data_IF_553554694245
#
_entry.id   IF_553554694245
#
_cell.length_a   1.000
_cell.length_b   1.000
_cell.length_c   1.000
_cell.angle_alpha   90.00
_cell.angle_beta   90.00
_cell.angle_gamma   90.00
#
_symmetry.space_group_name_H-M   'P 1'
#
loop_
_entity.id
_entity.type
_entity.pdbx_description
1 polymer ?
#
# COMPACT_ATOMS: atom_id res chain seq x y z
N UNK A 1 -12.24 3.02 -5.64
CA UNK A 1 -11.37 4.02 -5.10
C UNK A 1 -10.32 3.79 -4.18
N UNK A 2 -9.00 4.97 -4.44
CA UNK A 2 -8.04 4.44 -4.10
C UNK A 2 -7.78 5.76 -2.46
N UNK A 3 -8.13 6.03 -1.61
CA UNK A 3 -7.63 7.29 -1.18
C UNK A 3 -6.50 6.62 -0.76
N UNK A 4 -5.30 7.91 -0.16
CA UNK A 4 -4.20 8.08 0.19
C UNK A 4 -3.94 9.09 0.88
N UNK A 5 -3.29 8.90 2.43
CA UNK A 5 -3.02 9.80 3.42
C UNK A 5 -1.26 9.16 3.29
N UNK A 6 -0.50 10.62 3.17
CA UNK A 6 1.07 10.41 3.62
C UNK A 6 1.24 11.55 4.91
N UNK A 7 2.05 10.99 5.53
CA UNK A 7 2.56 11.77 7.01
C UNK A 7 4.28 11.38 6.70
N UNK A 8 4.64 12.86 6.85
CA UNK A 8 6.45 12.95 6.68
C UNK A 8 6.90 13.25 8.17
N UNK A 9 7.38 11.84 8.41
CA UNK A 9 7.85 11.85 9.88
C UNK A 9 9.32 12.16 9.82
N UNK A 10 9.56 11.94 9.38
CA UNK A 10 11.25 13.77 8.96
C UNK A 10 11.49 13.77 7.60
N UNK A 11 12.25 14.91 7.46
CA UNK A 11 12.41 15.42 5.74
C UNK A 11 12.50 14.08 4.44
N UNK A 12 13.11 12.87 5.11
CA UNK A 12 13.37 11.73 4.45
C UNK A 12 12.84 10.30 4.59
N UNK A 13 11.62 10.63 5.60
CA UNK A 13 10.93 9.40 5.77
C UNK A 13 9.59 9.64 6.23
N UNK A 14 8.55 8.93 5.47
CA UNK A 14 7.22 9.16 4.92
C UNK A 14 6.50 7.51 5.77
N UNK A 15 5.70 7.72 6.22
CA UNK A 15 4.60 6.91 6.31
C UNK A 15 3.44 7.14 5.46
N UNK A 16 3.00 6.41 4.43
CA UNK A 16 1.99 6.49 3.78
C UNK A 16 0.41 5.50 4.16
N UNK A 17 -0.30 5.15 4.58
CA UNK A 17 -1.25 4.63 4.48
C UNK A 17 -2.27 4.73 3.45
N UNK A 18 -2.89 3.68 2.40
CA UNK A 18 -3.94 3.63 1.31
C UNK A 18 -4.89 2.46 1.31
N UNK A 19 -5.87 2.63 1.00
CA UNK A 19 -6.90 1.98 0.87
C UNK A 19 -7.38 1.61 -0.97
N UNK A 20 -7.55 0.77 -1.18
CA UNK A 20 -8.46 0.39 -2.99
C UNK A 20 -9.32 -0.73 -2.48
N UNK A 21 -10.57 0.06 -2.95
CA UNK A 21 -11.56 -0.57 -3.00
C UNK A 21 -12.35 -0.74 -4.45
N UNK A 22 -12.63 -2.19 -4.61
CA UNK A 22 -13.24 -2.20 -6.05
C UNK A 22 -14.59 -2.39 -5.64
N UNK A 23 -15.43 -1.68 -6.22
CA UNK A 23 -16.92 -2.08 -6.50
C UNK A 23 -17.50 -2.29 -7.41
N UNK A 24 -18.33 -3.26 -7.97
CA UNK A 24 -18.81 -4.21 -8.88
C UNK A 24 -19.90 -3.53 -9.04
N UNK A 25 -20.47 -2.60 -10.13
CA UNK A 25 -21.66 -2.03 -10.61
C UNK A 25 -22.88 -3.44 -10.95
N UNK A 26 -22.37 -4.43 -11.41
CA UNK A 26 -23.33 -5.34 -11.68
C UNK A 26 -24.03 -6.18 -10.34
N UNK A 27 -23.21 -5.91 -8.98
CA UNK A 27 -23.71 -6.56 -8.01
C UNK A 27 -24.41 -5.56 -7.01
N UNK A 28 -23.11 -4.32 -7.65
CA UNK A 28 -24.06 -3.19 -6.70
C UNK A 28 -23.11 -3.35 -5.43
N UNK A 29 -22.25 -3.75 -4.69
CA UNK A 29 -21.55 -3.91 -3.83
C UNK A 29 -20.19 -4.24 -3.95
N UNK A 30 -19.22 -3.80 -2.93
CA UNK A 30 -18.07 -3.71 -2.82
C UNK A 30 -17.02 -5.27 -2.90
N UNK A 31 -16.67 -6.05 -3.54
CA UNK A 31 -15.83 -7.03 -4.50
C UNK A 31 -14.63 -7.60 -3.26
N UNK A 32 -13.81 -6.07 -3.32
CA UNK A 32 -12.74 -6.31 -2.63
C UNK A 32 -12.19 -4.88 -1.81
N UNK A 33 -11.56 -5.27 -0.97
CA UNK A 33 -10.79 -3.88 -0.23
C UNK A 33 -9.44 -4.71 0.09
N UNK A 34 -8.55 -3.50 -0.04
CA UNK A 34 -7.02 -3.75 0.18
C UNK A 34 -6.73 -2.72 1.46
N UNK A 35 -6.09 -2.99 1.83
CA UNK A 35 -5.40 -2.06 3.14
C UNK A 35 -3.88 -1.92 3.05
N UNK A 36 -3.09 -0.98 2.78
CA UNK A 36 -1.63 -0.57 2.89
C UNK A 36 -0.78 0.04 3.47
N UNK A 37 0.13 -0.66 4.01
CA UNK A 37 0.54 0.08 4.59
C UNK A 37 2.64 0.66 4.42
N UNK A 38 2.69 2.03 4.13
CA UNK A 38 3.81 1.90 3.31
C UNK A 38 5.00 2.88 3.90
N UNK A 39 6.25 2.18 4.35
CA UNK A 39 7.56 3.48 4.84
C UNK A 39 8.06 3.66 3.68
N UNK A 40 8.48 4.93 3.29
CA UNK A 40 9.45 5.35 2.42
C UNK A 40 10.71 6.10 2.70
N UNK A 41 11.60 5.44 3.08
CA UNK A 41 13.31 6.78 2.64
C UNK A 41 14.07 6.91 2.20
N UNK A 42 14.25 8.05 1.89
CA UNK A 42 15.19 8.53 1.06
C UNK A 42 16.21 9.55 1.50
N UNK A 43 17.45 8.68 1.93
CA UNK A 43 18.68 8.75 2.23
C UNK A 43 19.41 9.98 1.56
N UNK A 44 19.33 9.57 0.14
CA UNK A 44 20.32 10.66 -0.54
C UNK A 44 19.76 10.73 -2.08
N UNK A 45 19.87 11.68 -2.83
CA UNK A 45 19.14 12.01 -3.72
C UNK A 45 19.38 10.31 -5.28
N UNK A 46 18.04 10.03 -5.82
CA UNK A 46 17.85 8.98 -6.60
C UNK A 46 17.87 7.25 -5.90
N UNK A 47 18.06 7.62 -4.35
CA UNK A 47 18.55 6.70 -3.53
C UNK A 47 16.86 6.38 -2.67
N UNK A 48 16.18 4.84 -2.87
CA UNK A 48 15.07 4.80 -1.72
C UNK A 48 15.43 3.62 -1.50
N UNK A 49 14.55 3.39 0.01
CA UNK A 49 14.28 2.06 0.48
C UNK A 49 12.26 2.28 0.68
N UNK A 50 11.59 0.85 0.13
CA UNK A 50 10.20 0.82 0.95
C UNK A 50 10.43 -0.14 1.23
N UNK A 51 9.14 -0.57 2.54
CA UNK A 51 9.10 -1.47 3.13
C UNK A 51 7.46 -1.52 3.16
N UNK A 52 6.39 -2.03 2.72
CA UNK A 52 5.34 -2.17 2.87
C UNK A 52 4.80 -3.52 3.07
N UNK A 53 3.48 -3.48 4.15
CA UNK A 53 2.79 -4.47 4.12
C UNK A 53 1.41 -3.97 3.53
N UNK A 54 0.72 -5.28 3.33
CA UNK A 54 -0.64 -5.37 2.32
C UNK A 54 -0.98 -6.45 2.97
N UNK A 55 -2.82 -5.94 3.64
CA UNK A 55 -3.85 -6.75 3.60
C UNK A 55 -4.91 -6.75 2.80
N UNK A 56 -5.05 -7.60 1.82
CA UNK A 56 -6.40 -8.18 0.78
C UNK A 56 -7.53 -8.95 1.69
N UNK A 57 -8.58 -8.21 1.73
CA UNK A 57 -9.92 -8.85 1.86
C UNK A 57 -10.66 -8.87 0.79
N UNK A 58 -11.50 -10.29 0.84
CA UNK A 58 -12.78 -10.37 -0.56
C UNK A 58 -13.64 -10.26 0.09
N UNK A 59 -15.18 -9.98 -0.43
CA UNK A 59 -16.18 -10.19 0.07
C UNK A 59 -16.57 -11.19 -0.59
N UNK A 60 -16.94 -12.77 0.27
CA UNK A 60 -17.17 -13.78 0.43
C UNK A 60 -19.05 -13.91 1.10
N UNK A 61 -19.55 -13.63 -0.16
CA UNK A 61 -21.27 -13.94 0.17
C UNK A 61 -21.54 -12.56 1.73
N UNK A 62 -21.11 -11.81 1.76
CA UNK A 62 -21.94 -10.49 2.24
C UNK A 62 -20.29 -10.40 3.58
N UNK A 63 -19.78 -11.61 3.87
CA UNK A 63 -18.38 -11.19 4.68
C UNK A 63 -17.28 -10.88 3.81
N UNK A 64 -16.09 -10.20 4.62
CA UNK A 64 -14.96 -9.81 4.28
C UNK A 64 -14.12 -10.94 4.84
N UNK A 65 -13.56 -11.28 3.97
CA UNK A 65 -12.56 -12.75 4.29
C UNK A 65 -10.81 -11.82 3.94
N UNK A 66 -10.27 -12.66 4.96
CA UNK A 66 -8.56 -12.28 4.47
C UNK A 66 -8.30 -13.04 3.69
N UNK A 67 -7.76 -12.58 2.71
CA UNK A 67 -7.00 -13.52 1.08
C UNK A 67 -5.65 -13.66 1.22
N UNK A 68 -5.22 -12.41 1.35
CA UNK A 68 -4.21 -12.13 1.03
C UNK A 68 -3.08 -11.45 1.83
N UNK A 69 -1.94 -11.66 2.94
CA UNK A 69 -1.28 -10.91 3.49
C UNK A 69 0.32 -10.60 2.62
N UNK A 70 0.71 -9.33 2.36
CA UNK A 70 1.86 -9.53 1.79
C UNK A 70 2.71 -8.09 2.34
N UNK A 71 4.24 -9.01 2.69
CA UNK A 71 5.23 -7.94 2.86
C UNK A 71 6.36 -7.82 2.00
N UNK A 72 6.53 -6.59 1.47
CA UNK A 72 6.93 -6.07 0.63
C UNK A 72 8.59 -5.12 1.07
N UNK A 73 9.56 -5.52 0.88
CA UNK A 73 10.82 -4.81 0.82
C UNK A 73 11.41 -5.08 -0.49
N UNK A 74 11.42 -3.07 -0.84
CA UNK A 74 12.37 -2.96 -2.45
C UNK A 74 13.34 -1.67 -2.18
N UNK A 75 14.58 -1.89 -2.68
CA UNK A 75 15.35 -0.97 -2.50
C UNK A 75 16.10 -0.32 -4.07
N UNK A 76 15.58 1.09 -4.30
CA UNK A 76 16.20 1.46 -5.30
C UNK A 76 17.39 2.22 -5.02
N UNK A 77 18.77 2.02 -5.86
CA UNK A 77 19.88 2.47 -5.96
C UNK A 77 19.94 3.08 -7.04
N UNK A 78 21.04 4.28 -7.14
CA UNK A 78 21.57 4.76 -8.49
C UNK A 78 23.01 4.58 -7.66
N UNK A 79 24.24 3.93 -8.98
CA UNK A 79 25.35 3.75 -9.07
C UNK A 79 25.71 5.22 -9.48
N UNK A 80 26.76 5.98 -8.87
CA UNK A 80 27.88 6.74 -9.50
C UNK A 80 28.83 6.39 -9.74
N UNK A 81 29.44 6.05 -10.70
CA UNK A 81 31.20 6.24 -10.84
C UNK A 81 31.51 7.13 -11.24
#
# INVERSE_FOLDING_TARGET
MRPRLTYSLRKDLFLTLYTEHVFLKTTGDFDSHRLGLLISYNPRPKTWLYVAINDLEENQDGRYVAQERVAVVKLRYLFYF
#
